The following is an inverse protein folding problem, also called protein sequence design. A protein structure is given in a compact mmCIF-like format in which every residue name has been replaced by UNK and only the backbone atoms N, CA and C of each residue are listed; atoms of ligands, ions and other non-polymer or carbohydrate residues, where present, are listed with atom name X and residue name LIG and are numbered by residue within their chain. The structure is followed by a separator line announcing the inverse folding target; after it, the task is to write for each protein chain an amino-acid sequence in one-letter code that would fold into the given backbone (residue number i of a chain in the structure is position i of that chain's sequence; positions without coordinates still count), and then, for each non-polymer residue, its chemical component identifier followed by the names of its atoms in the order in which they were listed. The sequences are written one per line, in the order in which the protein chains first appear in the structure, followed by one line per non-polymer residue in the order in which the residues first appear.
data_IF_953012955435
#
_entry.id   IF_953012955435
#
_cell.length_a   1.000
_cell.length_b   1.000
_cell.length_c   1.000
_cell.angle_alpha   90.00
_cell.angle_beta   90.00
_cell.angle_gamma   90.00
#
_symmetry.space_group_name_H-M   'P 1'
#
loop_
_entity.id
_entity.type
_entity.pdbx_description
1 polymer ?
#
# COMPACT_ATOMS: atom_id res chain seq x y z
N UNK A 1 -33.35 42.42 -16.57
CA UNK A 1 -33.21 42.26 -15.16
C UNK A 1 -31.45 41.93 -15.30
N UNK A 2 -31.08 42.97 -14.39
CA UNK A 2 -29.36 42.82 -13.63
C UNK A 2 -29.33 42.11 -12.39
N UNK A 3 -28.19 41.25 -12.35
CA UNK A 3 -28.07 40.77 -11.13
C UNK A 3 -26.42 40.70 -11.12
N UNK A 4 -25.97 41.82 -10.52
CA UNK A 4 -24.72 42.50 -10.52
C UNK A 4 -24.49 41.13 -9.32
N UNK A 5 -23.53 40.60 -9.53
CA UNK A 5 -22.19 39.81 -8.86
C UNK A 5 -21.60 40.62 -8.13
N UNK A 6 -21.49 40.36 -6.26
CA UNK A 6 -20.93 41.16 -6.28
C UNK A 6 -19.55 41.29 -6.46
N UNK A 7 -18.53 41.79 -7.08
CA UNK A 7 -17.23 41.52 -7.04
C UNK A 7 -16.48 42.32 -5.67
N UNK A 8 -15.90 40.82 -5.31
CA UNK A 8 -14.68 41.20 -3.72
C UNK A 8 -13.28 41.75 -4.39
N UNK A 9 -12.38 42.71 -3.80
CA UNK A 9 -11.09 43.00 -4.66
C UNK A 9 -10.31 42.06 -4.59
N UNK A 10 -10.46 40.78 -4.17
CA UNK A 10 -9.74 39.47 -4.59
C UNK A 10 -9.96 38.44 -5.44
N UNK A 11 -10.57 38.81 -5.97
CA UNK A 11 -11.34 37.63 -7.58
C UNK A 11 -10.05 38.74 -8.97
N UNK A 12 -8.69 37.71 -8.33
CA UNK A 12 -8.27 37.52 -9.38
C UNK A 12 -8.93 36.67 -10.90
N UNK A 13 -8.22 37.06 -11.76
CA UNK A 13 -8.90 36.10 -13.45
C UNK A 13 -7.63 35.10 -13.57
N UNK A 14 -8.33 33.98 -13.88
CA UNK A 14 -7.90 32.42 -13.90
C UNK A 14 -6.09 32.57 -14.85
N UNK A 15 -5.25 32.45 -14.31
CA UNK A 15 -3.75 32.35 -14.71
C UNK A 15 -3.80 31.87 -15.88
N UNK A 16 -3.17 31.87 -16.78
CA UNK A 16 -2.41 31.02 -17.70
C UNK A 16 -2.99 29.36 -18.26
N UNK A 17 -2.47 28.93 -16.63
CA UNK A 17 -2.55 27.32 -16.44
C UNK A 17 -4.20 26.97 -16.46
N UNK A 18 -4.68 27.66 -15.59
CA UNK A 18 -6.70 27.48 -15.33
C UNK A 18 -6.90 27.46 -16.70
N UNK A 19 -6.71 28.26 -17.52
CA UNK A 19 -7.86 28.31 -19.03
C UNK A 19 -7.29 27.09 -19.57
N UNK A 20 -6.15 26.89 -19.43
CA UNK A 20 -5.53 25.55 -20.65
C UNK A 20 -5.64 24.16 -19.75
N UNK A 21 -6.01 24.03 -18.23
CA UNK A 21 -7.05 22.76 -17.26
C UNK A 21 -8.43 22.87 -18.14
N UNK A 22 -8.65 24.03 -18.11
CA UNK A 22 -10.37 24.31 -18.48
C UNK A 22 -10.91 24.04 -20.17
N UNK A 23 -9.95 23.78 -21.15
CA UNK A 23 -10.16 23.85 -22.28
C UNK A 23 -9.23 22.14 -22.31
N UNK A 24 -8.64 21.47 -21.62
CA UNK A 24 -8.45 20.06 -21.46
C UNK A 24 -9.45 19.25 -21.11
N UNK A 25 -10.22 19.72 -19.92
CA UNK A 25 -11.27 19.09 -19.30
C UNK A 25 -12.58 18.93 -20.58
N UNK A 26 -12.74 20.23 -21.43
CA UNK A 26 -13.74 20.31 -22.38
C UNK A 26 -13.48 19.03 -23.20
N UNK A 27 -12.07 19.18 -23.94
CA UNK A 27 -12.14 18.33 -24.91
C UNK A 27 -12.13 17.01 -23.91
N UNK A 28 -11.68 16.52 -23.03
CA UNK A 28 -12.08 14.84 -22.28
C UNK A 28 -13.40 14.95 -22.51
N UNK A 29 -14.67 15.76 -21.98
CA UNK A 29 -15.94 15.35 -21.84
C UNK A 29 -16.56 15.58 -23.14
N UNK A 30 -16.41 15.80 -24.35
CA UNK A 30 -16.19 15.77 -25.58
C UNK A 30 -15.82 14.88 -26.78
N UNK A 31 -15.22 13.79 -25.79
CA UNK A 31 -15.04 12.66 -26.73
C UNK A 31 -15.90 11.97 -27.64
N UNK A 32 -15.52 10.89 -28.45
CA UNK A 32 -15.82 10.62 -29.73
C UNK A 32 -17.30 10.08 -29.54
N UNK A 33 -18.58 10.49 -30.50
CA UNK A 33 -19.64 9.57 -30.32
C UNK A 33 -19.72 8.63 -31.18
N UNK A 34 -19.18 7.18 -31.07
CA UNK A 34 -19.53 6.25 -31.39
C UNK A 34 -19.57 5.51 -30.78
N UNK A 35 -21.42 4.91 -30.96
CA UNK A 35 -21.81 3.97 -30.52
C UNK A 35 -21.12 2.90 -31.51
N UNK A 36 -20.77 1.68 -30.49
CA UNK A 36 -20.36 0.21 -30.86
C UNK A 36 -21.31 -0.39 -31.48
N UNK A 37 -21.48 -0.87 -32.81
CA UNK A 37 -22.44 -1.51 -33.70
C UNK A 37 -23.32 -3.32 -32.88
N UNK A 38 -24.45 -2.41 -33.02
CA UNK A 38 -25.29 -3.64 -32.04
C UNK A 38 -25.18 -5.16 -32.87
N UNK A 39 -24.45 -5.66 -33.57
CA UNK A 39 -24.29 -6.93 -34.01
C UNK A 39 -23.18 -7.46 -32.62
N UNK A 40 -22.16 -6.71 -32.25
CA UNK A 40 -21.10 -6.91 -31.28
C UNK A 40 -21.85 -7.40 -30.03
N UNK A 41 -22.59 -6.61 -29.90
CA UNK A 41 -23.34 -6.55 -28.67
C UNK A 41 -24.27 -7.55 -28.27
N UNK A 42 -25.37 -7.82 -29.45
CA UNK A 42 -25.89 -9.27 -29.94
C UNK A 42 -25.50 -10.30 -29.62
N UNK A 43 -24.20 -11.08 -30.12
CA UNK A 43 -23.24 -12.10 -30.29
C UNK A 43 -22.47 -12.09 -28.76
N UNK A 44 -21.92 -11.13 -28.03
CA UNK A 44 -21.58 -11.22 -26.75
C UNK A 44 -22.71 -11.55 -25.93
N UNK A 45 -23.98 -11.08 -25.86
CA UNK A 45 -25.17 -11.77 -25.12
C UNK A 45 -24.84 -13.21 -25.71
N UNK A 46 -25.60 -13.77 -26.90
CA UNK A 46 -25.41 -14.76 -26.89
C UNK A 46 -24.24 -16.14 -26.53
N UNK A 47 -23.29 -15.55 -26.22
CA UNK A 47 -22.01 -16.28 -25.65
C UNK A 47 -22.39 -16.91 -24.61
N UNK A 48 -22.72 -15.53 -23.89
CA UNK A 48 -23.07 -15.81 -22.32
C UNK A 48 -24.44 -16.54 -21.95
N UNK A 49 -25.14 -16.77 -23.62
CA UNK A 49 -26.39 -17.40 -23.01
C UNK A 49 -26.62 -19.15 -23.06
N UNK A 50 -25.08 -19.41 -23.99
CA UNK A 50 -24.52 -20.77 -24.86
C UNK A 50 -23.91 -21.44 -23.35
N UNK A 51 -22.66 -20.28 -22.97
CA UNK A 51 -21.59 -20.74 -22.11
C UNK A 51 -22.13 -20.93 -20.78
N UNK A 52 -23.38 -20.59 -20.45
CA UNK A 52 -23.94 -20.66 -18.99
C UNK A 52 -24.86 -22.21 -18.76
N UNK A 53 -24.84 -23.17 -19.73
CA UNK A 53 -25.46 -24.40 -19.43
C UNK A 53 -24.24 -25.48 -19.39
N UNK A 54 -23.17 -25.37 -18.98
CA UNK A 54 -21.94 -26.44 -19.06
C UNK A 54 -21.14 -26.14 -17.59
N UNK A 55 -21.99 -25.69 -16.87
CA UNK A 55 -21.29 -26.51 -15.40
C UNK A 55 -22.54 -27.15 -14.28
N UNK A 56 -22.95 -28.03 -14.63
CA UNK A 56 -23.84 -28.77 -13.65
C UNK A 56 -23.28 -29.61 -13.14
N UNK A 57 -22.68 -29.19 -12.23
CA UNK A 57 -22.47 -29.87 -10.79
C UNK A 57 -23.44 -29.83 -10.05
N UNK A 58 -24.10 -30.81 -9.60
CA UNK A 58 -25.24 -31.44 -8.63
C UNK A 58 -25.44 -30.67 -7.99
N UNK A 59 -26.02 -29.59 -7.70
CA UNK A 59 -26.72 -29.30 -6.08
C UNK A 59 -27.46 -30.05 -5.89
N UNK A 60 -27.25 -30.91 -4.92
CA UNK A 60 -28.79 -31.83 -4.15
C UNK A 60 -29.18 -30.31 -3.42
N UNK A 61 -30.76 -30.43 -4.01
CA UNK A 61 -31.28 -29.61 -2.79
C UNK A 61 -31.56 -29.86 -1.83
N UNK A 62 -31.08 -28.72 -1.24
CA UNK A 62 -31.10 -28.59 0.24
C UNK A 62 -32.04 -28.03 0.67
N UNK A 63 -33.48 -28.20 0.92
CA UNK A 63 -34.59 -27.12 1.89
C UNK A 63 -33.88 -26.45 2.46
N UNK A 64 -34.96 -25.00 2.15
CA UNK A 64 -34.68 -23.84 2.82
C UNK A 64 -34.66 -24.32 4.51
N UNK A 65 -33.33 -24.26 5.12
CA UNK A 65 -33.15 -24.18 6.54
C UNK A 65 -32.80 -22.38 6.83
N UNK A 66 -33.12 -21.70 7.79
CA UNK A 66 -32.30 -20.55 8.12
C UNK A 66 -31.16 -21.00 8.44
N UNK A 67 -30.05 -20.14 8.40
CA UNK A 67 -29.11 -20.40 8.64
C UNK A 67 -29.35 -20.71 10.32
N UNK A 68 -28.82 -21.73 11.01
CA UNK A 68 -28.99 -22.63 12.24
C UNK A 68 -27.90 -21.60 13.71
N UNK A 69 -27.64 -20.66 13.38
CA UNK A 69 -26.71 -19.64 14.08
C UNK A 69 -27.51 -17.89 13.92
N UNK A 70 -26.63 -17.32 15.27
CA UNK A 70 -26.56 -15.97 15.30
C UNK A 70 -26.43 -14.98 14.10
N UNK A 71 -27.47 -14.74 13.31
CA UNK A 71 -26.80 -13.47 12.48
C UNK A 71 -26.35 -12.23 12.94
N UNK A 72 -25.23 -12.15 11.57
CA UNK A 72 -24.26 -11.30 11.67
C UNK A 72 -25.17 -9.39 11.88
N UNK A 73 -24.77 -9.07 12.79
CA UNK A 73 -25.38 -7.56 13.12
C UNK A 73 -24.48 -6.49 12.95
N UNK A 74 -24.13 -5.31 12.70
CA UNK A 74 -23.98 -4.02 13.12
C UNK A 74 -23.70 -3.64 14.45
N UNK A 75 -22.71 -3.45 15.41
CA UNK A 75 -23.37 -2.38 16.15
C UNK A 75 -22.79 -1.31 16.09
N UNK A 76 -21.40 -0.75 15.25
CA UNK A 76 -21.05 0.51 15.24
C UNK A 76 -20.56 0.52 14.05
N UNK A 77 -20.57 1.73 13.53
CA UNK A 77 -20.23 2.35 12.00
C UNK A 77 -19.91 3.74 11.67
N UNK A 78 -18.85 4.24 11.93
CA UNK A 78 -18.79 5.42 11.72
C UNK A 78 -17.31 5.53 10.55
N UNK A 79 -17.77 3.98 9.55
CA UNK A 79 -16.13 4.70 8.80
C UNK A 79 -16.52 5.42 7.51
N UNK A 80 -17.44 5.91 7.19
CA UNK A 80 -18.25 6.79 6.66
C UNK A 80 -18.35 8.37 6.87
N UNK A 81 -18.74 8.40 8.46
CA UNK A 81 -19.62 9.60 9.28
C UNK A 81 -18.47 9.74 10.38
N UNK A 82 -16.71 9.77 10.21
CA UNK A 82 -16.14 10.13 11.10
C UNK A 82 -16.11 11.45 12.04
N UNK A 83 -16.37 12.49 11.31
CA UNK A 83 -17.16 13.31 12.77
C UNK A 83 -18.52 13.24 13.71
N UNK A 84 -19.25 11.92 13.27
CA UNK A 84 -20.35 11.61 14.08
C UNK A 84 -19.44 10.68 15.53
N UNK A 85 -18.10 10.44 15.71
CA UNK A 85 -17.80 9.91 16.62
C UNK A 85 -17.79 10.12 17.75
N UNK A 86 -18.14 9.72 18.85
CA UNK A 86 -18.74 10.22 19.96
C UNK A 86 -17.55 10.15 21.11
N UNK A 87 -16.98 10.95 20.86
CA UNK A 87 -14.74 10.99 21.59
C UNK A 87 -15.24 10.60 23.02
N UNK A 88 -15.75 11.19 23.58
CA UNK A 88 -16.24 11.31 24.92
C UNK A 88 -16.64 10.50 25.89
N UNK A 89 -17.24 9.54 24.78
CA UNK A 89 -18.61 8.52 25.36
C UNK A 89 -18.69 6.64 25.22
N UNK A 90 -18.74 6.23 25.85
CA UNK A 90 -18.63 4.50 25.58
C UNK A 90 -20.05 4.02 24.96
N UNK A 91 -20.17 3.26 24.27
CA UNK A 91 -21.30 2.71 23.66
C UNK A 91 -21.24 0.95 24.51
N UNK A 92 -21.94 0.20 24.82
CA UNK A 92 -21.92 -0.89 25.42
C UNK A 92 -23.54 -1.88 24.60
N UNK A 93 -23.00 -3.14 24.79
CA UNK A 93 -23.83 -4.42 24.42
C UNK A 93 -23.45 -5.34 24.96
N UNK A 94 -24.35 -6.05 25.31
CA UNK A 94 -24.33 -7.92 25.58
C UNK A 94 -24.98 -8.59 24.67
N UNK A 95 -24.08 -9.87 24.51
CA UNK A 95 -24.70 -10.98 23.65
C UNK A 95 -25.16 -11.83 24.99
N UNK A 96 -26.14 -12.40 24.57
CA UNK A 96 -27.41 -13.38 24.76
C UNK A 96 -25.92 -14.75 25.31
N UNK A 97 -25.00 -15.17 23.92
CA UNK A 97 -24.13 -16.08 24.13
C UNK A 97 -22.82 -15.68 25.35
N UNK A 98 -22.82 -14.43 25.93
CA UNK A 98 -21.94 -14.43 26.45
C UNK A 98 -22.06 -14.03 27.89
N UNK A 99 -23.13 -14.79 28.77
CA UNK A 99 -23.73 -14.26 30.10
C UNK A 99 -22.86 -13.40 30.92
N UNK A 100 -23.07 -12.18 31.68
CA UNK A 100 -22.24 -11.10 32.34
C UNK A 100 -21.26 -11.00 31.91
N UNK A 101 -21.27 -10.72 30.43
CA UNK A 101 -20.21 -10.17 30.36
C UNK A 101 -20.74 -8.72 29.13
N UNK A 102 -20.37 -7.33 29.89
CA UNK A 102 -20.63 -6.16 28.76
C UNK A 102 -19.69 -6.12 27.72
N UNK A 103 -19.66 -5.75 26.39
CA UNK A 103 -18.78 -5.01 25.82
C UNK A 103 -19.18 -3.96 25.84
N UNK A 104 -17.62 -2.95 26.13
CA UNK A 104 -18.00 -1.95 26.17
C UNK A 104 -16.82 -1.28 24.55
N UNK A 105 -17.28 -0.06 23.63
CA UNK A 105 -16.55 0.32 23.31
C UNK A 105 -16.51 1.41 23.30
N UNK A 106 -15.28 1.82 23.06
CA UNK A 106 -14.67 3.14 23.12
C UNK A 106 -14.32 4.07 22.03
N UNK A 107 -13.66 4.92 21.34
CA UNK A 107 -12.90 5.38 20.21
C UNK A 107 -11.43 4.87 20.12
N UNK A 108 -10.85 5.03 21.42
CA UNK A 108 -9.63 4.23 21.55
C UNK A 108 -9.37 3.04 21.75
N UNK A 109 -10.39 2.21 22.47
CA UNK A 109 -10.67 1.05 22.56
C UNK A 109 -12.13 0.11 22.77
N UNK A 110 -11.71 -1.33 22.67
CA UNK A 110 -12.88 -2.18 22.94
C UNK A 110 -12.52 -3.01 23.97
N UNK A 111 -13.41 -3.04 24.96
CA UNK A 111 -12.98 -4.05 26.64
C UNK A 111 -14.42 -5.16 26.28
N UNK A 112 -13.79 -6.22 27.43
CA UNK A 112 -14.99 -6.69 27.84
C UNK A 112 -14.90 -6.18 29.70
N UNK A 113 -16.39 -5.89 30.26
CA UNK A 113 -16.27 -5.76 31.20
C UNK A 113 -16.91 -6.51 31.97
N UNK A 114 -16.38 -7.93 32.98
CA UNK A 114 -17.04 -8.73 33.54
C UNK A 114 -17.72 -8.13 35.13
N UNK A 115 -19.02 -8.32 34.86
CA UNK A 115 -19.62 -8.13 36.25
C UNK A 115 -19.59 -8.76 37.20
N UNK A 116 -18.95 -9.07 38.54
CA UNK A 116 -18.67 -10.00 39.25
C UNK A 116 -19.50 -9.52 40.11
N UNK A 117 -19.60 -10.56 41.43
CA UNK A 117 -20.38 -9.98 42.69
C UNK A 117 -19.51 -8.49 43.64
N UNK A 118 -18.34 -8.64 43.52
CA UNK A 118 -17.61 -7.82 44.22
C UNK A 118 -16.50 -6.98 43.15
N UNK A 119 -15.97 -7.03 42.08
CA UNK A 119 -15.20 -6.44 41.32
C UNK A 119 -15.73 -6.01 39.85
N UNK A 120 -15.60 -5.14 39.68
CA UNK A 120 -15.75 -4.24 37.74
C UNK A 120 -14.43 -4.18 37.51
N UNK A 121 -13.71 -5.39 36.37
CA UNK A 121 -12.58 -5.47 35.97
C UNK A 121 -12.58 -5.09 34.49
N UNK A 122 -12.36 -3.99 33.90
CA UNK A 122 -12.38 -4.14 32.22
C UNK A 122 -11.07 -4.97 31.47
N UNK A 123 -11.12 -5.70 30.90
CA UNK A 123 -10.01 -6.13 30.04
C UNK A 123 -10.40 -5.80 28.93
N UNK A 124 -9.44 -5.29 27.98
CA UNK A 124 -9.16 -4.57 26.78
C UNK A 124 -8.71 -5.97 25.99
N UNK A 125 -9.67 -5.42 24.97
CA UNK A 125 -9.57 -6.63 24.04
C UNK A 125 -8.69 -6.14 23.07
N UNK A 126 -8.80 -4.96 22.33
CA UNK A 126 -7.88 -4.52 21.16
C UNK A 126 -8.16 -2.86 20.89
N UNK A 127 -7.55 -2.91 20.61
CA UNK A 127 -6.75 -0.81 20.47
C UNK A 127 -7.65 -0.27 18.72
N UNK A 128 -7.35 1.04 18.55
CA UNK A 128 -8.11 1.44 17.67
C UNK A 128 -7.25 3.19 17.69
N UNK A 129 -6.91 3.97 16.63
CA UNK A 129 -6.94 5.24 16.41
C UNK A 129 -7.70 5.81 15.21
N UNK A 130 -8.76 5.84 15.24
CA UNK A 130 -9.85 5.08 16.13
C UNK A 130 -10.58 3.91 15.65
N UNK A 131 -11.31 3.47 16.55
CA UNK A 131 -11.98 1.96 16.08
C UNK A 131 -13.14 2.76 15.21
N UNK A 132 -13.19 2.39 13.93
CA UNK A 132 -14.00 3.20 12.70
C UNK A 132 -15.52 2.35 13.12
N UNK A 133 -15.49 1.03 13.36
CA UNK A 133 -16.96 -0.04 12.85
C UNK A 133 -16.25 -1.47 13.80
N UNK A 134 -17.31 -2.06 14.34
CA UNK A 134 -17.87 -3.06 14.82
C UNK A 134 -18.92 -3.63 14.35
N UNK A 135 -18.56 -4.94 13.67
CA UNK A 135 -19.18 -5.68 13.42
C UNK A 135 -19.67 -6.86 14.61
N UNK A 136 -20.95 -7.58 14.85
CA UNK A 136 -20.47 -9.07 14.93
C UNK A 136 -20.76 -10.20 14.04
N UNK A 137 -20.08 -11.04 14.31
CA UNK A 137 -20.17 -12.20 13.36
C UNK A 137 -19.49 -13.32 13.61
N UNK A 138 -20.26 -14.77 13.64
CA UNK A 138 -19.87 -15.47 14.04
C UNK A 138 -19.10 -16.39 12.84
N UNK A 139 -17.52 -15.91 12.90
CA UNK A 139 -16.99 -16.05 11.45
C UNK A 139 -15.94 -17.66 11.97
N UNK A 140 -16.18 -18.45 13.02
CA UNK A 140 -15.88 -19.03 13.11
C UNK A 140 -16.82 -20.75 13.16
N UNK A 141 -17.59 -20.28 12.84
CA UNK A 141 -18.94 -21.27 12.70
C UNK A 141 -19.06 -22.40 14.37
N UNK A 142 -18.86 -22.05 14.98
CA UNK A 142 -18.84 -22.06 16.47
C UNK A 142 -20.13 -21.84 17.10
N UNK A 143 -20.75 -20.88 16.80
CA UNK A 143 -22.19 -20.30 17.02
C UNK A 143 -22.09 -19.03 17.98
N UNK A 144 -20.98 -18.59 18.28
CA UNK A 144 -20.98 -17.67 19.13
C UNK A 144 -20.22 -16.68 18.63
N UNK A 145 -20.63 -15.31 18.54
CA UNK A 145 -19.98 -14.31 17.53
C UNK A 145 -18.76 -13.71 17.87
N UNK A 146 -18.25 -13.38 17.15
CA UNK A 146 -17.01 -12.39 17.11
C UNK A 146 -16.76 -10.85 17.14
N UNK A 147 -15.97 -10.39 17.80
CA UNK A 147 -16.05 -8.95 17.37
C UNK A 147 -15.12 -8.55 16.51
N UNK A 148 -15.54 -8.40 14.72
CA UNK A 148 -14.92 -7.55 13.89
C UNK A 148 -15.05 -6.45 13.63
N UNK A 149 -13.49 -5.71 13.31
CA UNK A 149 -13.99 -4.38 13.72
C UNK A 149 -12.94 -3.35 12.86
N UNK A 150 -13.28 -2.70 11.77
CA UNK A 150 -12.78 -1.45 11.72
C UNK A 150 -11.45 -0.75 11.92
N UNK A 151 -10.00 -0.93 12.24
CA UNK A 151 -9.31 -0.31 13.35
C UNK A 151 -8.63 0.62 12.55
N UNK A 152 -8.10 2.32 12.58
CA UNK A 152 -7.65 3.16 12.12
C UNK A 152 -6.03 2.98 12.64
N UNK A 153 -4.80 3.65 12.24
CA UNK A 153 -4.10 3.33 12.98
C UNK A 153 -2.97 4.49 11.82
N UNK A 154 -2.53 5.46 12.59
CA UNK A 154 -1.10 6.59 12.20
C UNK A 154 -1.71 8.12 12.39
N UNK A 155 0.04 8.82 13.00
CA UNK A 155 -0.48 10.15 13.02
C UNK A 155 -0.28 11.12 11.97
N UNK A 156 -0.14 10.46 10.46
CA UNK A 156 0.39 11.30 9.58
C UNK A 156 0.06 10.58 8.46
N UNK A 157 -0.04 8.89 7.74
CA UNK A 157 -0.35 8.01 7.21
C UNK A 157 -1.09 7.34 8.35
N UNK A 158 -2.50 7.56 8.18
CA UNK A 158 -3.54 6.66 8.22
C UNK A 158 -3.80 5.15 7.76
N UNK A 159 -3.63 3.86 8.29
CA UNK A 159 -4.29 3.07 7.53
C UNK A 159 -5.50 2.16 8.00
N UNK A 160 -6.25 1.75 7.46
CA UNK A 160 -7.40 1.04 7.92
C UNK A 160 -7.20 -0.72 7.68
N UNK A 161 -7.37 -1.42 8.91
CA UNK A 161 -6.88 -2.76 9.44
C UNK A 161 -8.55 -3.12 10.03
N UNK A 162 -8.65 -4.51 9.61
CA UNK A 162 -9.29 -5.73 10.24
C UNK A 162 -9.13 -6.26 11.26
N UNK A 163 -9.59 -6.25 12.31
CA UNK A 163 -9.36 -6.66 13.87
C UNK A 163 -10.90 -7.69 13.80
N UNK A 164 -10.46 -9.26 13.85
CA UNK A 164 -11.59 -9.83 14.76
C UNK A 164 -11.05 -10.74 16.37
N UNK A 165 -12.08 -10.41 17.17
CA UNK A 165 -11.59 -11.11 17.92
C UNK A 165 -12.62 -12.15 18.89
N UNK A 166 -11.85 -13.18 18.68
CA UNK A 166 -12.38 -14.71 19.18
C UNK A 166 -12.81 -13.89 20.84
N UNK A 167 -14.08 -14.17 21.49
CA UNK A 167 -13.80 -13.98 23.07
C UNK A 167 -13.94 -15.49 23.38
N UNK A 168 -14.68 -16.37 22.84
CA UNK A 168 -14.54 -17.75 23.37
C UNK A 168 -12.91 -18.00 23.35
N UNK A 169 -12.13 -18.47 22.10
CA UNK A 169 -10.91 -18.56 22.07
C UNK A 169 -9.70 -17.47 22.91
N UNK A 170 -10.30 -16.50 23.10
CA UNK A 170 -9.62 -15.44 23.75
C UNK A 170 -8.31 -15.17 22.37
N UNK A 171 -8.66 -15.26 21.15
CA UNK A 171 -7.85 -15.02 19.94
C UNK A 171 -7.89 -13.74 19.43
N UNK A 172 -7.08 -13.10 18.67
CA UNK A 172 -7.34 -11.80 17.64
C UNK A 172 -6.50 -12.23 16.63
N UNK A 173 -7.54 -12.02 15.42
CA UNK A 173 -6.63 -11.96 14.52
C UNK A 173 -7.00 -10.89 13.43
N UNK A 174 -5.87 -10.41 12.74
CA UNK A 174 -5.50 -9.02 12.29
C UNK A 174 -4.88 -9.40 10.56
N UNK A 175 -5.90 -8.66 10.32
CA UNK A 175 -5.64 -8.46 8.17
C UNK A 175 -5.48 -7.02 8.16
N UNK A 176 -4.01 -6.78 8.18
CA UNK A 176 -3.37 -5.40 7.82
C UNK A 176 -2.20 -5.43 6.48
N UNK A 177 -2.37 -4.31 5.82
CA UNK A 177 -1.14 -4.00 4.60
C UNK A 177 -0.90 -2.66 4.27
N UNK A 178 -0.24 -2.30 5.56
CA UNK A 178 -0.26 -0.94 6.04
C UNK A 178 0.76 -0.25 5.03
N UNK A 179 0.25 1.18 4.38
CA UNK A 179 1.06 1.65 2.84
C UNK A 179 0.36 1.15 1.42
N UNK A 180 0.00 -0.19 1.89
CA UNK A 180 -0.97 -1.36 0.47
C UNK A 180 -1.65 -1.25 0.29
N UNK A 181 -2.69 -1.45 1.41
CA UNK A 181 -4.23 -1.58 1.21
C UNK A 181 -4.61 -1.00 2.44
N UNK A 182 -5.91 -0.47 2.18
CA UNK A 182 -6.59 -0.11 3.68
C UNK A 182 -8.11 -1.21 3.19
N UNK A 183 -8.59 -1.65 4.48
CA UNK A 183 -9.82 -2.64 4.52
C UNK A 183 -11.06 -2.38 5.34
N UNK A 184 -12.34 -2.40 4.56
CA UNK A 184 -13.33 -2.25 4.98
C UNK A 184 -14.34 -3.18 5.42
N UNK A 185 -15.22 -2.98 6.54
CA UNK A 185 -16.05 -4.02 6.90
C UNK A 185 -17.32 -3.38 6.08
N UNK A 186 -18.27 -4.49 5.82
CA UNK A 186 -19.52 -4.00 4.83
C UNK A 186 -20.42 -5.48 5.05
N UNK A 187 -21.90 -4.85 5.62
CA UNK A 187 -23.05 -5.59 5.67
C UNK A 187 -23.57 -6.10 4.31
N UNK A 188 -24.06 -7.27 3.80
CA UNK A 188 -24.76 -7.12 2.40
C UNK A 188 -25.22 -9.07 2.37
N UNK A 189 -26.68 -8.17 2.54
CA UNK A 189 -27.33 -9.57 2.21
C UNK A 189 -27.60 -10.72 3.69
N UNK A 190 -27.15 -10.32 4.65
CA UNK A 190 -26.74 -10.29 5.85
C UNK A 190 -25.45 -11.83 6.12
N UNK A 191 -24.85 -10.54 5.60
CA UNK A 191 -23.26 -11.67 5.21
C UNK A 191 -22.22 -10.42 5.15
N UNK A 192 -21.56 -10.45 6.40
CA UNK A 192 -20.52 -9.97 6.74
C UNK A 192 -18.95 -9.86 5.28
N UNK A 193 -18.94 -8.65 4.99
CA UNK A 193 -18.12 -8.60 3.78
C UNK A 193 -16.62 -7.90 4.15
N UNK A 194 -15.88 -8.48 3.15
CA UNK A 194 -14.32 -7.53 3.65
C UNK A 194 -14.20 -6.55 2.42
N UNK A 195 -13.78 -5.69 2.05
CA UNK A 195 -13.40 -4.47 0.99
C UNK A 195 -11.80 -3.84 0.97
N UNK A 196 -10.91 -4.71 0.31
CA UNK A 196 -10.00 -4.07 0.01
C UNK A 196 -10.07 -3.38 -0.99
N UNK A 197 -9.15 -1.68 -0.68
CA UNK A 197 -8.96 -0.73 -1.67
C UNK A 197 -6.86 -0.61 -1.32
N UNK A 198 -6.35 -0.04 -2.58
CA UNK A 198 -5.04 0.61 -2.65
C UNK A 198 -4.70 1.70 -1.81
N UNK A 199 -4.13 1.68 -1.05
CA UNK A 199 -3.96 2.50 0.42
C UNK A 199 -3.93 3.61 -0.49
N UNK A 200 -4.06 4.97 -0.01
CA UNK A 200 -4.34 6.71 -0.73
C UNK A 200 -4.86 6.84 -2.05
N UNK A 201 -5.88 5.85 -2.31
CA UNK A 201 -7.31 6.61 -3.06
C UNK A 201 -7.42 7.64 -2.26
N UNK A 202 -7.60 9.07 -2.89
CA UNK A 202 -8.02 10.62 -2.12
C UNK A 202 -9.55 10.48 -1.82
N UNK A 203 -10.18 11.84 -1.47
CA UNK A 203 -11.42 11.69 -1.13
C UNK A 203 -12.36 10.89 -1.54
N UNK A 204 -11.92 10.49 -2.57
CA UNK A 204 -12.65 9.26 -2.97
C UNK A 204 -12.48 8.36 -3.22
N UNK A 205 -12.29 7.18 -1.66
CA UNK A 205 -11.86 5.90 -2.16
C UNK A 205 -11.79 5.41 -3.02
N UNK A 206 -10.58 4.43 -3.29
CA UNK A 206 -10.47 4.08 -4.99
C UNK A 206 -11.83 3.06 -5.46
N UNK A 207 -11.64 2.85 -6.86
CA UNK A 207 -12.55 1.43 -7.17
C UNK A 207 -12.01 0.40 -5.92
N UNK A 208 -12.81 -0.98 -5.24
CA UNK A 208 -12.31 -1.64 -4.54
C UNK A 208 -11.15 -2.93 -5.56
N UNK A 209 -10.41 -3.18 -4.91
CA UNK A 209 -9.66 -3.82 -5.79
C UNK A 209 -10.30 -5.40 -5.64
N UNK A 210 -10.81 -5.74 -4.65
CA UNK A 210 -11.51 -7.15 -4.05
C UNK A 210 -12.45 -6.99 -3.21
N UNK A 211 -13.60 -7.81 -2.90
CA UNK A 211 -14.58 -7.73 -2.17
C UNK A 211 -14.97 -9.25 -1.92
N UNK A 212 -15.22 -9.70 -0.61
CA UNK A 212 -15.39 -11.41 -0.18
C UNK A 212 -15.56 -11.17 1.33
N UNK A 213 -15.96 -12.67 1.50
CA UNK A 213 -16.19 -12.94 2.91
C UNK A 213 -14.95 -12.94 3.62
N UNK A 214 -15.29 -12.40 4.97
CA UNK A 214 -13.67 -13.00 5.97
C UNK A 214 -13.84 -14.16 6.20
N UNK A 215 -12.84 -15.02 6.08
CA UNK A 215 -13.11 -16.81 6.38
C UNK A 215 -11.46 -16.23 7.33
N UNK A 216 -11.58 -18.22 8.47
CA UNK A 216 -10.63 -17.84 8.72
C UNK A 216 -10.01 -19.35 8.18
N UNK A 217 -8.77 -19.25 7.92
CA UNK A 217 -7.85 -20.43 7.27
C UNK A 217 -6.77 -20.84 8.37
N UNK A 218 -5.84 -21.55 8.25
CA UNK A 218 -4.65 -22.21 8.94
C UNK A 218 -4.47 -21.43 10.50
N UNK A 219 -5.45 -20.49 10.83
CA UNK A 219 -5.11 -19.96 11.96
C UNK A 219 -5.23 -18.59 11.72
N UNK A 220 -5.05 -17.62 10.60
CA UNK A 220 -4.89 -16.38 9.86
C UNK A 220 -6.71 -16.13 9.17
N UNK A 221 -6.46 -14.64 9.61
CA UNK A 221 -8.15 -14.37 9.24
C UNK A 221 -7.55 -13.97 7.17
N UNK A 222 -8.60 -14.33 6.15
CA UNK A 222 -8.29 -13.77 5.13
C UNK A 222 -9.56 -13.20 4.31
N UNK A 223 -9.34 -12.68 3.36
CA UNK A 223 -10.14 -11.74 2.15
C UNK A 223 -10.66 -13.24 1.23
N UNK A 224 -12.05 -14.12 1.31
CA UNK A 224 -12.15 -15.18 0.76
C UNK A 224 -12.08 -14.82 -0.92
N UNK A 225 -11.15 -15.86 -1.48
CA UNK A 225 -10.86 -15.55 -2.81
C UNK A 225 -9.33 -14.96 -2.99
N UNK A 226 -8.53 -14.36 -1.96
CA UNK A 226 -7.19 -13.52 -1.65
C UNK A 226 -5.99 -15.18 -2.19
N UNK A 227 -5.56 -15.02 -3.15
CA UNK A 227 -4.41 -15.75 -2.55
C UNK A 227 -3.25 -15.43 -2.94
N UNK A 228 -2.89 -13.98 -2.46
CA UNK A 228 -1.51 -13.55 -2.45
C UNK A 228 -1.28 -12.85 -1.25
N UNK A 229 -2.12 -12.60 -0.10
CA UNK A 229 -2.15 -11.80 1.28
C UNK A 229 -2.45 -12.54 2.15
N UNK A 230 -2.33 -13.39 3.17
CA UNK A 230 -3.09 -13.92 4.24
C UNK A 230 -2.87 -12.82 5.63
N UNK A 231 -3.62 -12.62 6.32
CA UNK A 231 -3.60 -11.90 7.39
C UNK A 231 -3.18 -12.79 8.62
N UNK A 232 -2.31 -12.45 10.05
CA UNK A 232 -1.23 -12.27 10.98
C UNK A 232 -2.30 -13.05 11.79
N UNK A 233 -1.65 -14.14 12.80
CA UNK A 233 -2.35 -13.68 14.22
C UNK A 233 -1.72 -12.53 14.83
N UNK A 234 -1.95 -12.44 15.84
CA UNK A 234 -1.58 -11.13 16.77
C UNK A 234 -0.12 -11.30 16.88
N UNK A 235 0.11 -12.68 17.36
CA UNK A 235 1.07 -13.09 17.72
C UNK A 235 2.28 -13.41 16.84
N UNK A 236 2.29 -13.55 15.56
CA UNK A 236 2.62 -14.27 14.73
C UNK A 236 3.16 -12.56 13.43
N UNK A 237 3.68 -11.82 13.70
CA UNK A 237 3.53 -10.46 12.65
C UNK A 237 4.42 -10.40 11.47
N UNK A 238 4.49 -11.69 11.00
CA UNK A 238 5.36 -12.06 9.58
C UNK A 238 4.54 -12.57 8.55
N UNK A 239 4.37 -11.73 7.34
CA UNK A 239 3.04 -11.81 6.15
C UNK A 239 2.97 -13.73 5.74
N UNK A 240 2.28 -14.37 5.88
CA UNK A 240 2.39 -15.39 5.44
C UNK A 240 2.94 -15.15 3.79
N UNK A 241 3.61 -15.73 3.17
CA UNK A 241 4.38 -15.76 1.72
C UNK A 241 3.40 -16.49 0.86
N UNK A 242 3.49 -16.06 -0.41
CA UNK A 242 2.21 -16.70 -1.24
C UNK A 242 3.16 -17.27 -2.31
N UNK A 243 2.00 -18.09 -3.41
CA UNK A 243 2.85 -18.29 -4.67
C UNK A 243 3.54 -16.78 -5.33
N UNK A 244 2.65 -15.94 -4.98
CA UNK A 244 2.81 -14.61 -5.72
C UNK A 244 3.45 -13.29 -4.65
N UNK A 245 4.80 -13.70 -4.11
CA UNK A 245 4.93 -12.69 -2.74
C UNK A 245 5.08 -11.50 -3.55
N UNK A 246 5.05 -10.45 -2.53
CA UNK A 246 4.96 -9.03 -2.33
C UNK A 246 6.35 -8.82 -2.99
N UNK A 247 7.48 -9.01 -3.76
CA UNK A 247 9.06 -8.21 -3.58
C UNK A 247 9.11 -7.22 -2.84
N UNK A 248 8.22 -5.84 -3.06
CA UNK A 248 8.35 -4.86 -2.89
C UNK A 248 8.84 -5.20 -0.93
N UNK A 249 7.33 -5.11 -0.35
CA UNK A 249 7.76 -5.67 1.20
C UNK A 249 8.28 -6.47 1.25
N UNK A 250 8.72 -7.99 0.75
CA UNK A 250 10.02 -8.49 0.82
C UNK A 250 11.22 -7.65 0.63
N UNK A 251 11.64 -6.90 0.12
CA UNK A 251 12.94 -6.59 -0.10
C UNK A 251 12.97 -4.82 0.96
N UNK A 252 12.12 -4.34 1.13
CA UNK A 252 12.08 -3.39 2.28
C UNK A 252 12.04 -4.03 3.72
N UNK A 253 11.62 -5.78 4.44
CA UNK A 253 11.94 -5.94 4.91
C UNK A 253 13.57 -6.50 5.33
N UNK A 254 14.19 -6.42 4.34
CA UNK A 254 15.53 -7.14 4.79
C UNK A 254 16.33 -5.76 5.12
N UNK A 255 15.73 -4.15 4.37
CA UNK A 255 16.40 -2.60 5.36
C UNK A 255 16.93 -3.48 6.06
N UNK A 256 17.68 -3.15 7.12
CA UNK A 256 18.57 -2.75 7.98
C UNK A 256 18.05 -2.26 8.87
N UNK A 257 17.51 -0.94 8.78
CA UNK A 257 16.70 -0.06 9.86
C UNK A 257 15.30 -0.76 9.91
N UNK A 258 15.05 -2.09 10.35
CA UNK A 258 13.91 -2.97 10.31
C UNK A 258 13.20 -3.38 11.83
N UNK A 259 14.70 -2.70 12.97
CA UNK A 259 14.02 -3.87 13.99
C UNK A 259 13.19 -2.89 15.14
N UNK A 260 12.58 -1.72 14.44
CA UNK A 260 11.88 -0.69 15.36
C UNK A 260 10.65 0.24 14.48
N UNK A 261 10.94 0.48 13.03
CA UNK A 261 10.21 1.43 12.89
C UNK A 261 8.92 1.21 11.75
N UNK A 262 9.45 0.22 10.97
CA UNK A 262 8.66 -0.23 10.33
C UNK A 262 7.07 -0.12 9.94
N UNK A 263 6.13 -0.29 11.12
CA UNK A 263 4.96 -0.19 11.71
C UNK A 263 4.58 1.21 11.14
N UNK A 264 4.96 2.42 11.18
CA UNK A 264 4.72 3.81 11.10
C UNK A 264 5.31 4.37 10.14
N UNK A 265 6.19 4.36 9.26
CA UNK A 265 7.18 5.12 8.49
C UNK A 265 7.65 4.88 7.39
N UNK A 266 7.72 3.31 6.63
CA UNK A 266 8.50 3.04 5.66
C UNK A 266 7.59 2.80 4.25
N UNK A 267 7.68 2.74 3.39
CA UNK A 267 7.01 2.63 2.13
C UNK A 267 7.75 2.02 0.64
N UNK A 268 7.50 0.62 0.49
CA UNK A 268 8.04 0.43 -0.57
C UNK A 268 6.71 -0.01 -2.15
N UNK A 269 7.49 0.46 -3.13
CA UNK A 269 7.03 0.05 -4.66
C UNK A 269 7.56 -0.72 -5.35
N UNK A 270 7.44 -1.80 -6.46
CA UNK A 270 8.44 -2.64 -7.14
C UNK A 270 8.11 -1.58 -8.31
N UNK A 271 9.36 -1.53 -8.97
CA UNK A 271 9.36 -0.26 -9.90
C UNK A 271 10.01 -1.69 -11.37
N UNK A 272 10.90 -2.91 -10.77
CA UNK A 272 11.23 -3.64 -12.13
C UNK A 272 10.77 -5.23 -11.67
N UNK A 273 10.17 -5.84 -12.64
CA UNK A 273 10.50 -7.36 -11.80
C UNK A 273 10.52 -8.24 -13.38
N UNK A 274 11.11 -9.44 -13.17
CA UNK A 274 11.96 -10.25 -14.30
C UNK A 274 11.38 -11.55 -13.86
N UNK A 275 10.85 -12.54 -15.12
CA UNK A 275 10.87 -14.08 -14.40
C UNK A 275 11.98 -14.74 -14.88
N UNK A 276 12.81 -15.47 -14.54
CA UNK A 276 13.53 -16.45 -14.24
C UNK A 276 13.28 -17.74 -13.81
N UNK A 277 14.14 -18.78 -13.85
CA UNK A 277 14.20 -20.47 -13.51
C UNK A 277 14.14 -20.29 -12.49
N UNK A 278 13.12 -21.02 -12.10
CA UNK A 278 12.70 -21.03 -10.34
C UNK A 278 12.82 -19.84 -9.64
N UNK A 279 13.27 -18.43 -10.31
CA UNK A 279 12.82 -17.39 -9.17
C UNK A 279 12.38 -16.52 -9.84
N UNK A 280 12.36 -15.34 -9.50
CA UNK A 280 11.87 -14.17 -9.85
C UNK A 280 12.73 -12.68 -9.17
N UNK A 281 13.36 -11.97 -10.06
CA UNK A 281 14.10 -10.75 -9.65
C UNK A 281 13.12 -9.89 -9.21
N UNK A 282 13.37 -9.03 -8.42
CA UNK A 282 12.60 -7.52 -7.73
C UNK A 282 13.49 -6.67 -7.87
N UNK A 283 13.78 -5.61 -8.55
CA UNK A 283 14.01 -4.24 -8.16
C UNK A 283 12.60 -3.09 -7.68
N UNK A 284 12.83 -2.95 -6.12
CA UNK A 284 11.69 -1.78 -5.43
C UNK A 284 12.50 -0.49 -5.00
N UNK A 285 11.95 0.53 -5.03
CA UNK A 285 12.03 1.45 -4.70
C UNK A 285 11.44 1.23 -2.69
N UNK A 286 12.23 1.93 -1.91
CA UNK A 286 11.87 1.69 -0.56
C UNK A 286 12.30 3.26 0.34
N UNK A 287 11.21 3.58 0.55
CA UNK A 287 10.84 5.40 1.49
C UNK A 287 10.87 4.63 2.93
N UNK A 288 11.74 5.86 3.45
CA UNK A 288 11.61 5.59 5.42
C UNK A 288 12.41 5.45 5.87
N UNK A 289 12.24 5.98 7.25
CA UNK A 289 13.57 5.32 8.45
C UNK A 289 13.96 6.12 9.39
N UNK A 290 14.76 6.16 10.32
CA UNK A 290 15.07 7.64 11.70
C UNK A 290 16.99 8.17 10.99
N UNK A 291 16.68 8.67 9.91
CA UNK A 291 17.99 10.13 9.53
C UNK A 291 17.83 10.23 8.11
N UNK A 292 17.87 11.78 8.15
CA UNK A 292 17.38 12.51 6.97
C UNK A 292 17.99 12.29 5.60
N UNK A 293 18.47 11.21 5.48
CA UNK A 293 19.10 10.45 3.65
C UNK A 293 18.30 9.06 3.18
N UNK A 294 17.03 8.70 3.20
CA UNK A 294 16.73 8.03 3.17
C UNK A 294 14.63 7.93 2.55
N UNK A 295 15.14 8.73 1.80
CA UNK A 295 13.72 8.95 0.87
C UNK A 295 13.71 8.22 -0.63
N UNK A 296 14.23 6.59 -0.52
CA UNK A 296 14.18 6.43 -2.37
C UNK A 296 15.14 5.93 -2.47
N UNK A 297 15.72 4.50 -1.34
CA UNK A 297 16.68 3.64 -1.49
C UNK A 297 15.82 2.60 -2.51
N UNK A 298 16.99 2.09 -3.48
CA UNK A 298 17.07 1.34 -4.03
C UNK A 298 17.00 -0.28 -3.35
N UNK A 299 16.33 -1.01 -3.47
CA UNK A 299 16.27 -2.51 -3.38
C UNK A 299 16.10 -3.38 -4.15
N UNK A 300 16.94 -4.54 -4.62
CA UNK A 300 17.01 -4.98 -5.62
C UNK A 300 17.72 -6.97 -5.08
N UNK A 301 16.63 -7.90 -5.40
CA UNK A 301 16.74 -9.10 -4.54
C UNK A 301 16.20 -10.28 -5.54
N UNK A 302 16.75 -11.28 -5.46
CA UNK A 302 16.13 -12.40 -6.48
C UNK A 302 16.04 -13.60 -5.52
N UNK A 303 14.34 -13.43 -6.00
CA UNK A 303 13.63 -14.13 -4.87
C UNK A 303 13.30 -15.53 -5.27
N UNK A 304 13.54 -16.84 -4.47
CA UNK A 304 13.32 -18.16 -4.96
C UNK A 304 12.03 -18.48 -4.73
N UNK A 305 11.22 -18.90 -5.94
CA UNK A 305 10.24 -19.02 -5.62
C UNK A 305 9.61 -20.92 -4.98
N UNK A 306 10.61 -22.27 -4.64
CA UNK A 306 10.41 -22.74 -3.93
C UNK A 306 10.89 -22.79 -2.75
N UNK A 307 12.13 -22.75 -2.44
CA UNK A 307 12.50 -21.96 -1.16
C UNK A 307 12.03 -20.91 -0.18
N UNK A 308 10.88 -19.74 -1.02
CA UNK A 308 10.33 -18.90 -0.57
C UNK A 308 11.68 -17.64 0.65
N UNK A 309 12.37 -17.93 -0.24
CA UNK A 309 13.62 -17.30 0.33
C UNK A 309 14.26 -16.34 -1.10
N UNK A 310 15.36 -15.10 -0.31
CA UNK A 310 16.50 -14.68 -0.96
C UNK A 310 17.67 -15.66 -1.70
N UNK A 311 17.67 -15.92 -3.22
CA UNK A 311 18.90 -16.18 -3.69
C UNK A 311 19.48 -15.64 -3.50
N UNK A 312 20.60 -15.30 -2.43
CA UNK A 312 21.92 -14.94 -2.73
C UNK A 312 21.84 -13.90 -2.07
N UNK A 313 22.21 -12.63 -1.76
CA UNK A 313 22.53 -11.38 -1.57
C UNK A 313 21.03 -10.28 -1.77
N UNK A 314 20.65 -9.31 -1.05
CA UNK A 314 19.34 -8.38 -1.25
C UNK A 314 20.74 -7.20 -1.36
N UNK A 315 20.72 -6.65 -2.45
CA UNK A 315 21.44 -5.49 -2.32
C UNK A 315 20.71 -4.11 -2.28
N UNK A 316 21.57 -3.03 -1.65
CA UNK A 316 20.57 -1.52 -1.63
C UNK A 316 21.42 -0.81 -2.44
N UNK A 317 21.08 0.47 -2.81
CA UNK A 317 21.59 1.85 -3.39
C UNK A 317 20.85 2.40 -2.64
N UNK A 318 21.60 2.63 -1.68
CA UNK A 318 20.92 3.91 -0.76
C UNK A 318 20.77 5.60 -1.07
N UNK A 319 19.82 6.71 -0.77
CA UNK A 319 19.76 7.33 -1.12
C UNK A 319 18.09 7.93 -0.74
N UNK A 320 18.33 9.36 -2.07
CA UNK A 320 17.01 10.20 -1.13
C UNK A 320 15.76 10.13 -2.77
N UNK A 321 17.04 9.56 -4.24
CA UNK A 321 16.37 10.01 -5.15
C UNK A 321 17.08 8.65 -6.16
N UNK A 322 16.42 7.76 -5.66
CA UNK A 322 16.73 6.36 -6.16
C UNK A 322 15.97 6.29 -7.96
N UNK A 323 16.91 6.50 -8.95
CA UNK A 323 16.84 6.56 -10.15
C UNK A 323 17.74 5.09 -10.71
N UNK A 324 17.22 4.39 -11.77
CA UNK A 324 17.02 3.34 -12.48
C UNK A 324 17.22 3.48 -13.66
N UNK A 325 17.89 2.57 -14.64
CA UNK A 325 17.66 2.27 -16.15
C UNK A 325 18.23 0.77 -16.20
N UNK A 326 17.26 -0.08 -17.20
CA UNK A 326 17.48 -1.40 -17.73
C UNK A 326 17.74 -1.94 -18.93
N UNK A 327 18.10 -2.51 -19.57
CA UNK A 327 18.21 -3.07 -20.93
C UNK A 327 18.32 -4.54 -20.97
N UNK A 328 18.08 -5.07 -22.37
CA UNK A 328 18.91 -6.13 -22.22
C UNK A 328 20.26 -6.60 -23.00
N UNK A 329 20.81 -7.16 -22.76
CA UNK A 329 22.58 -7.44 -23.12
C UNK A 329 22.29 -8.20 -24.65
N UNK A 330 23.52 -8.31 -25.20
CA UNK A 330 23.46 -9.12 -26.58
C UNK A 330 23.83 -10.83 -26.32
N UNK A 331 24.41 -10.90 -24.85
CA UNK A 331 24.00 -12.43 -24.47
C UNK A 331 22.46 -12.84 -23.91
N UNK A 332 22.01 -11.88 -23.92
CA UNK A 332 20.44 -12.11 -23.89
C UNK A 332 19.62 -11.53 -22.05
N UNK A 333 20.91 -11.83 -21.31
CA UNK A 333 21.08 -10.83 -19.66
C UNK A 333 20.27 -10.11 -19.81
N UNK A 334 19.50 -9.84 -18.59
CA UNK A 334 18.93 -8.21 -18.31
C UNK A 334 19.85 -7.52 -17.51
N UNK A 335 20.26 -6.49 -17.88
CA UNK A 335 21.49 -5.30 -17.35
C UNK A 335 20.14 -4.13 -16.75
N UNK A 336 21.02 -3.72 -15.48
CA UNK A 336 19.99 -2.95 -14.41
C UNK A 336 21.39 -1.82 -13.57
N UNK A 337 20.80 -0.89 -14.36
CA UNK A 337 21.77 0.44 -13.58
C UNK A 337 21.45 1.32 -12.34
N UNK A 338 21.66 1.29 -11.13
CA UNK A 338 20.72 1.96 -10.07
C UNK A 338 22.22 2.91 -9.97
N UNK A 339 21.51 4.48 -9.26
CA UNK A 339 22.33 5.64 -9.21
C UNK A 339 21.21 6.22 -8.21
N UNK A 340 21.94 7.02 -6.93
CA UNK A 340 21.37 7.46 -6.28
C UNK A 340 21.86 8.86 -5.53
N UNK A 341 21.03 10.33 -5.11
CA UNK A 341 21.50 10.97 -4.57
C UNK A 341 21.13 11.23 -2.90
N UNK A 342 21.40 12.10 -2.10
CA UNK A 342 21.08 12.59 -1.07
C UNK A 342 20.87 14.12 -1.03
N UNK A 343 19.97 14.58 -0.10
CA UNK A 343 20.09 16.08 -0.42
C UNK A 343 20.20 16.31 1.28
N UNK A 344 21.05 17.43 1.62
CA UNK A 344 20.88 18.00 2.15
C UNK A 344 20.99 19.55 2.86
N UNK A 345 20.70 20.08 3.34
CA UNK A 345 20.43 21.61 3.51
C UNK A 345 19.79 22.04 2.28
N UNK A 346 19.29 21.32 1.04
CA UNK A 346 18.64 21.86 -0.41
C UNK A 346 19.59 21.63 -1.37
N UNK A 347 20.74 20.87 -0.68
CA UNK A 347 21.85 20.49 -1.75
C UNK A 347 21.92 19.30 -2.10
N UNK A 348 21.79 18.89 -3.72
CA UNK A 348 21.97 17.52 -3.61
C UNK A 348 23.87 16.73 -3.92
N UNK A 349 23.44 15.91 -3.17
CA UNK A 349 25.20 14.53 -3.23
C UNK A 349 25.34 13.53 -4.22
N UNK A 350 25.83 13.26 -4.80
CA UNK A 350 26.19 11.49 -5.01
C UNK A 350 26.25 11.23 -3.85
N UNK A 351 25.46 9.82 -3.68
CA UNK A 351 25.62 9.11 -2.51
C UNK A 351 26.48 7.30 -3.42
N UNK A 352 25.64 7.08 -4.13
CA UNK A 352 26.12 5.52 -4.69
C UNK A 352 25.59 5.01 -6.19
N UNK A 353 26.35 4.46 -6.70
CA UNK A 353 25.58 3.36 -8.11
C UNK A 353 26.35 2.24 -8.08
N UNK A 354 25.21 1.43 -8.88
CA UNK A 354 25.48 -0.01 -8.78
C UNK A 354 24.73 -0.56 -10.29
N UNK A 355 25.68 -1.43 -10.75
CA UNK A 355 25.42 -2.04 -12.01
C UNK A 355 25.15 -3.28 -11.73
N UNK A 356 24.01 -3.83 -12.47
CA UNK A 356 23.72 -5.71 -11.89
C UNK A 356 23.06 -5.86 -13.38
N UNK A 357 23.77 -7.47 -13.53
CA UNK A 357 23.35 -8.21 -14.22
C UNK A 357 22.30 -9.57 -13.92
N UNK A 358 21.66 -10.02 -14.61
CA UNK A 358 20.64 -10.80 -14.56
C UNK A 358 20.28 -11.55 -15.74
N UNK A 359 20.77 -13.04 -15.32
CA UNK A 359 20.84 -13.76 -16.74
C UNK A 359 19.76 -14.67 -16.68
N UNK A 360 18.76 -14.34 -16.00
CA UNK A 360 17.48 -15.70 -16.26
C UNK A 360 17.76 -16.64 -14.68
N UNK A 361 18.75 -16.75 -13.86
CA UNK A 361 19.16 -17.63 -12.63
C UNK A 361 19.74 -17.25 -11.77
N UNK A 362 20.66 -16.15 -12.10
CA UNK A 362 21.59 -15.34 -11.21
C UNK A 362 21.47 -13.52 -11.14
N UNK A 363 21.14 -14.02 -9.95
CA UNK A 363 22.31 -12.23 -9.93
C UNK A 363 23.39 -12.03 -9.91
N UNK A 364 24.03 -10.95 -10.51
CA UNK A 364 25.38 -10.71 -10.23
C UNK A 364 25.76 -8.97 -10.16
N UNK A 365 26.46 -8.21 -9.45
CA UNK A 365 26.54 -6.83 -9.01
C UNK A 365 28.14 -7.21 -10.25
N UNK A 366 27.90 -6.46 -10.81
CA UNK A 366 28.73 -6.14 -12.09
C UNK A 366 30.02 -5.24 -11.57
N UNK A 367 29.72 -4.03 -11.26
CA UNK A 367 30.00 -2.45 -10.47
C UNK A 367 29.41 -2.17 -8.91
N UNK A 368 30.21 -1.26 -8.34
CA UNK A 368 29.61 -0.53 -7.47
C UNK A 368 30.42 0.98 -7.09
N UNK A 369 30.11 1.92 -7.28
CA UNK A 369 30.28 3.27 -6.69
C UNK A 369 30.11 3.67 -5.92
N UNK A 370 30.78 3.79 -4.91
CA UNK A 370 30.07 4.58 -3.59
C UNK A 370 31.12 6.23 -3.56
N UNK A 371 30.19 7.14 -3.31
CA UNK A 371 30.85 8.35 -2.93
C UNK A 371 32.09 7.99 -1.81
N UNK A 372 32.94 8.95 -1.84
CA UNK A 372 34.05 8.37 -1.00
C UNK A 372 34.10 9.95 0.12
N UNK A 373 33.29 10.66 -0.15
CA UNK A 373 32.89 11.77 0.68
C UNK A 373 31.77 12.62 0.21
N UNK A 374 30.76 13.02 1.33
CA UNK A 374 29.51 14.02 0.88
C UNK A 374 29.67 14.78 -0.34
N UNK A 375 31.26 15.42 -0.37
CA UNK A 375 31.14 16.27 -1.57
C UNK A 375 31.71 15.59 -2.92
N UNK A 376 31.06 14.57 -3.26
CA UNK A 376 31.29 14.15 -4.79
C UNK A 376 30.64 15.50 -5.51
N UNK A 377 31.72 15.61 -6.57
CA UNK A 377 31.22 16.91 -7.25
C UNK A 377 30.35 16.39 -8.75
N UNK A 378 29.71 15.25 -8.39
CA UNK A 378 29.30 14.50 -9.80
C UNK A 378 28.22 14.28 -9.84
N UNK A 379 27.11 14.17 -10.68
CA UNK A 379 25.59 13.20 -10.50
C UNK A 379 26.15 12.07 -11.41
N UNK A 380 25.42 11.36 -10.84
CA UNK A 380 25.20 9.90 -11.91
C UNK A 380 23.57 9.88 -12.39
N UNK A 381 23.43 9.25 -13.84
CA UNK A 381 21.95 9.32 -14.22
C UNK A 381 22.19 8.16 -14.81
N UNK A 382 21.24 7.24 -14.66
CA UNK A 382 21.59 5.76 -15.17
C UNK A 382 20.43 6.11 -16.74
N UNK A 383 21.49 5.63 -17.45
CA UNK A 383 20.73 5.80 -19.06
C UNK A 383 21.06 3.82 -20.04
N UNK A 384 20.88 3.78 -21.10
CA UNK A 384 21.10 2.36 -21.33
C UNK A 384 22.30 2.26 -21.84
N UNK A 385 22.54 1.65 -21.10
CA UNK A 385 24.34 1.29 -21.46
C UNK A 385 25.39 1.86 -21.05
N UNK A 386 24.84 2.94 -20.08
CA UNK A 386 25.80 3.84 -19.09
C UNK A 386 25.07 4.69 -18.11
N UNK A 387 26.12 5.96 -17.77
CA UNK A 387 25.54 6.81 -16.98
C UNK A 387 25.80 8.17 -17.98
N UNK A 388 24.91 8.63 -17.62
CA UNK A 388 24.97 10.29 -17.95
C UNK A 388 25.48 11.20 -16.67
N UNK A 389 26.81 11.14 -17.03
CA UNK A 389 27.17 12.07 -15.57
C UNK A 389 27.22 13.19 -16.06
N UNK A 390 26.96 14.22 -14.66
CA UNK A 390 26.74 15.77 -14.45
C UNK A 390 27.73 16.33 -13.46
N UNK A 391 28.27 17.42 -14.12
CA UNK A 391 29.32 18.06 -13.30
C UNK A 391 28.96 19.30 -12.58
N UNK A 392 29.38 19.68 -11.14
CA UNK A 392 28.92 20.60 -10.11
C UNK A 392 28.84 22.35 -11.01
N UNK A 393 27.54 22.46 -11.40
CA UNK A 393 27.59 24.09 -11.33
C UNK A 393 28.33 25.24 -10.33
N UNK A 394 29.84 25.68 -10.79
CA UNK A 394 29.82 26.78 -9.57
C UNK A 394 28.77 28.14 -9.37
N UNK A 395 28.22 28.36 -10.45
CA UNK A 395 27.68 29.52 -10.24
C UNK A 395 26.46 29.36 -9.29
N UNK A 396 25.68 28.08 -9.36
CA UNK A 396 24.71 27.48 -7.71
C UNK A 396 24.87 28.07 -6.65
N UNK A 397 26.44 27.42 -6.34
CA UNK A 397 27.26 27.24 -5.18
C UNK A 397 27.44 28.74 -4.70
N UNK A 398 27.99 29.91 -5.63
CA UNK A 398 27.80 31.28 -5.57
C UNK A 398 27.34 31.89 -4.93
N UNK A 399 25.84 31.63 -5.34
CA UNK A 399 25.16 32.17 -5.65
C UNK A 399 24.11 31.13 -4.19
N UNK A 400 23.81 30.04 -3.79
CA UNK A 400 23.65 29.64 -2.44
C UNK A 400 23.49 29.89 -1.30
N UNK A 401 25.16 30.14 -1.53
CA UNK A 401 25.64 30.85 0.05
C UNK A 401 26.26 32.14 -0.03
N UNK A 402 26.03 33.27 -1.05
CA UNK A 402 26.34 34.70 -1.23
C UNK A 402 24.71 35.77 -0.75
N UNK A 403 24.61 35.86 0.32
CA UNK A 403 23.40 36.47 0.50
C UNK A 403 23.04 37.54 -0.60
N UNK A 404 23.92 38.34 -0.94
CA UNK A 404 24.00 39.04 -2.55
C UNK A 404 23.54 38.49 -3.64
N UNK A 405 23.10 37.36 -3.73
CA UNK A 405 22.03 36.79 -4.72
C UNK A 405 20.61 36.38 -3.96
N UNK A 406 20.15 36.82 -2.55
CA UNK A 406 19.19 36.97 -2.33
C UNK A 406 17.89 37.49 -3.09
N UNK A 407 17.16 36.55 -3.82
CA UNK A 407 16.15 36.83 -4.33
C UNK A 407 16.27 36.96 -6.30
N UNK A 408 17.66 36.61 -6.68
CA UNK A 408 18.07 36.03 -7.36
C UNK A 408 17.57 34.31 -8.20
N UNK A 409 16.72 34.04 -9.23
CA UNK A 409 16.69 32.34 -9.25
C UNK A 409 18.10 31.60 -9.62
N UNK A 410 18.14 30.54 -8.57
CA UNK A 410 19.37 29.44 -8.12
C UNK A 410 19.37 29.00 -9.69
N UNK A 411 20.55 29.07 -10.33
CA UNK A 411 20.17 28.06 -11.78
C UNK A 411 20.57 26.87 -11.10
N UNK A 412 20.56 25.45 -12.13
CA UNK A 412 20.72 24.64 -11.98
C UNK A 412 21.75 23.73 -11.02
N UNK A 413 22.23 23.12 -10.48
CA UNK A 413 23.03 22.84 -9.26
C UNK A 413 23.85 21.85 -11.10
N UNK A 414 23.25 20.95 -11.57
CA UNK A 414 23.98 20.21 -12.23
C UNK A 414 24.12 20.50 -13.62
N UNK A 415 25.12 20.45 -14.24
CA UNK A 415 24.96 20.49 -15.69
C UNK A 415 25.66 19.10 -16.50
N UNK A 416 25.23 18.78 -17.44
CA UNK A 416 25.76 17.66 -18.12
C UNK A 416 27.08 17.40 -18.59
N UNK A 417 27.91 16.54 -18.63
CA UNK A 417 29.40 16.86 -18.93
C UNK A 417 29.72 15.63 -19.83
N UNK A 418 29.43 14.34 -19.65
CA UNK A 418 29.63 13.31 -20.31
C UNK A 418 28.86 11.59 -20.63
N UNK A 419 28.37 11.58 -21.15
CA UNK A 419 28.14 9.97 -21.16
C UNK A 419 29.25 8.88 -21.19
N UNK A 420 29.02 8.04 -19.70
CA UNK A 420 30.28 7.01 -19.78
C UNK A 420 29.87 5.58 -19.62
N UNK A 421 29.85 4.88 -20.96
CA UNK A 421 29.32 3.44 -21.01
C UNK A 421 30.07 2.77 -20.19
N UNK A 422 29.27 1.43 -19.59
CA UNK A 422 29.43 0.44 -18.37
C UNK A 422 29.33 -0.55 -19.71
N UNK A 423 30.49 -1.81 -19.28
CA UNK A 423 30.92 -2.97 -19.99
C UNK A 423 29.59 -3.85 -19.85
N UNK A 424 28.82 -4.16 -21.12
CA UNK A 424 28.04 -5.29 -21.22
C UNK A 424 28.46 -6.85 -21.29
#
# INVERSE_FOLDING_TARGET
MNKNIPRTPFSTPLSGSARVTELRIKNILTGPKKRPPTLFLAAMFAVCLLCGNLVSCQVKEADSAEPEGPGVEEWINYLHNPEDIPWDDSIETELPEYPGVTFRWMPGTLCAVITSIDEVSPFQLFTGMPIMSVFLCDITGDGLRELCAVTAYGSGMIDQRVVAYDYAAQEAYLLRNRGMFDYELSLEDGQLQVIKYRYLAGPEMGQPLAVGRLAIQEGAILLEGEREYKALRVAEEVPILTDHPDLAFLLMREHESYPYEADSRMYAWLLLTEEGEGCTLGLAKVDGGPHPAGLGNLMLGLWDRTARDWRGPVYEVGGDDGLFSSWTGADGSLHILCANTVTYQGEESFCGAAHFRFDGKRLEELERWKADSLEENIKMVPAQGGMDIYAENPQFFLQHYNPEYNGVELPDQWVYDRFEPVES
#
